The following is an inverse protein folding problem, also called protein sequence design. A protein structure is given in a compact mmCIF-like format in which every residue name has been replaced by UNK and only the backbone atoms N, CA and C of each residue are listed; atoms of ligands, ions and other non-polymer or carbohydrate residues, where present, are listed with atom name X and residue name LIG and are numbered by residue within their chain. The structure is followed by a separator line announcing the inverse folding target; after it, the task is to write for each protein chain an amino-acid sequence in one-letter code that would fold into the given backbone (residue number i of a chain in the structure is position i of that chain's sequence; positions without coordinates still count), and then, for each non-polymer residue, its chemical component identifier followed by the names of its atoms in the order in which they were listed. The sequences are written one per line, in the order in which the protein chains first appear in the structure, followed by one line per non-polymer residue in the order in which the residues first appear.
data_IF_330768417644
#
_entry.id   IF_330768417644
#
_cell.length_a   1.000
_cell.length_b   1.000
_cell.length_c   1.000
_cell.angle_alpha   90.00
_cell.angle_beta   90.00
_cell.angle_gamma   90.00
#
_symmetry.space_group_name_H-M   'P 1'
#
loop_
_entity.id
_entity.type
_entity.pdbx_description
1 polymer ?
#
# COMPACT_ATOMS: atom_id res chain seq x y z
N UNK A 1 6.04 13.93 -43.15
CA UNK A 1 6.45 14.27 -41.52
C UNK A 1 4.07 14.67 -42.02
N UNK A 2 3.39 14.68 -40.31
CA UNK A 2 2.35 14.63 -40.40
C UNK A 2 2.06 16.09 -40.57
N UNK A 3 1.34 17.19 -40.83
CA UNK A 3 0.86 18.89 -40.28
C UNK A 3 -0.47 18.53 -40.09
N UNK A 4 -1.45 19.23 -38.75
CA UNK A 4 -2.10 19.21 -38.49
C UNK A 4 -2.58 20.78 -39.03
N UNK A 5 -3.67 21.00 -40.01
CA UNK A 5 -4.22 22.74 -40.04
C UNK A 5 -5.24 22.35 -39.32
N UNK A 6 -6.07 23.24 -38.71
CA UNK A 6 -7.09 24.00 -38.18
C UNK A 6 -7.71 25.22 -38.05
N UNK A 7 -9.07 25.71 -38.12
CA UNK A 7 -9.86 26.57 -38.72
C UNK A 7 -10.67 27.24 -37.34
N UNK A 8 -10.63 28.06 -36.98
CA UNK A 8 -11.20 29.00 -35.61
C UNK A 8 -11.94 30.09 -36.29
N UNK A 9 -12.52 30.99 -35.99
CA UNK A 9 -13.28 31.79 -36.10
C UNK A 9 -12.92 32.93 -36.16
N UNK A 10 -11.34 33.27 -36.30
CA UNK A 10 -10.56 34.16 -36.36
C UNK A 10 -9.51 34.12 -37.74
N UNK A 11 -8.89 32.87 -37.82
CA UNK A 11 -7.81 32.61 -39.18
C UNK A 11 -7.57 30.71 -39.44
N UNK A 12 -7.13 30.46 -40.33
CA UNK A 12 -6.67 29.41 -40.26
C UNK A 12 -5.14 29.31 -39.78
N UNK A 13 -4.88 28.55 -38.44
CA UNK A 13 -3.61 28.32 -38.02
C UNK A 13 -3.25 26.98 -38.38
N UNK A 14 -1.44 26.91 -38.54
CA UNK A 14 -1.29 26.01 -38.62
C UNK A 14 -0.66 25.01 -37.36
N UNK A 15 -1.43 23.73 -37.42
CA UNK A 15 -1.25 23.22 -36.09
C UNK A 15 0.51 22.70 -35.80
N UNK A 16 0.28 21.75 -34.73
CA UNK A 16 1.48 21.68 -33.58
C UNK A 16 2.48 20.96 -35.06
N UNK A 17 3.89 21.05 -35.17
CA UNK A 17 4.95 20.29 -35.97
C UNK A 17 4.99 19.07 -35.08
N UNK A 18 4.59 18.87 -33.71
CA UNK A 18 5.38 18.00 -33.13
C UNK A 18 4.51 17.94 -31.81
N UNK A 19 4.26 16.31 -31.68
CA UNK A 19 3.41 15.19 -30.78
C UNK A 19 3.32 15.94 -29.02
N UNK A 20 4.43 16.51 -28.16
CA UNK A 20 4.30 17.18 -27.46
C UNK A 20 3.69 18.35 -27.35
N UNK A 21 3.37 18.91 -28.41
CA UNK A 21 2.72 20.40 -28.64
C UNK A 21 1.13 20.40 -29.05
N UNK A 22 1.04 19.18 -30.07
CA UNK A 22 -0.63 18.59 -30.05
C UNK A 22 -1.08 18.07 -28.46
N UNK A 23 -0.39 17.24 -27.97
CA UNK A 23 -0.67 17.02 -26.11
C UNK A 23 -1.02 17.92 -25.19
N UNK A 24 0.08 19.65 -25.09
CA UNK A 24 -0.04 20.44 -25.03
C UNK A 24 -1.31 20.97 -25.26
N UNK A 25 -1.81 21.33 -26.21
CA UNK A 25 -2.97 21.82 -26.43
C UNK A 25 -4.15 20.67 -26.52
N UNK A 26 -4.56 19.30 -26.53
CA UNK A 26 -5.22 19.01 -26.04
C UNK A 26 -5.85 18.56 -24.58
N UNK A 27 -4.59 18.73 -23.69
CA UNK A 27 -4.59 19.53 -22.51
C UNK A 27 -4.94 20.59 -21.74
N UNK A 28 -4.79 21.61 -22.71
CA UNK A 28 -5.43 23.06 -22.45
C UNK A 28 -6.63 23.11 -22.82
N UNK A 29 -7.61 22.96 -21.55
CA UNK A 29 -9.24 22.51 -22.12
C UNK A 29 -9.98 23.60 -21.98
N UNK A 30 -10.25 23.71 -23.64
CA UNK A 30 -11.18 24.60 -24.37
C UNK A 30 -10.30 25.23 -26.16
N UNK A 31 -8.90 24.51 -26.09
CA UNK A 31 -8.31 24.56 -27.33
C UNK A 31 -9.50 23.88 -28.75
N UNK A 32 -9.94 22.73 -28.50
CA UNK A 32 -10.82 22.05 -29.43
C UNK A 32 -12.03 22.44 -28.88
N UNK A 33 -12.60 23.49 -29.85
CA UNK A 33 -14.06 23.27 -29.49
C UNK A 33 -14.92 22.88 -30.85
N UNK A 34 -16.50 22.48 -30.62
CA UNK A 34 -17.32 21.85 -31.47
C UNK A 34 -17.36 22.80 -32.74
N UNK A 35 -16.78 24.23 -32.93
CA UNK A 35 -16.63 24.69 -34.28
C UNK A 35 -15.61 24.30 -35.16
N UNK A 36 -14.36 23.78 -34.34
CA UNK A 36 -13.07 23.85 -35.27
C UNK A 36 -13.42 22.46 -36.35
N UNK A 37 -13.10 23.63 -37.43
CA UNK A 37 -12.45 21.93 -38.55
C UNK A 37 -10.98 21.42 -38.27
N UNK A 38 -11.02 20.38 -38.53
CA UNK A 38 -9.51 19.70 -38.32
C UNK A 38 -9.49 19.28 -39.56
N UNK A 39 -8.35 19.46 -40.20
CA UNK A 39 -7.59 18.33 -41.16
C UNK A 39 -6.15 18.11 -40.74
N UNK A 40 -5.73 16.36 -41.16
CA UNK A 40 -4.35 16.24 -41.38
C UNK A 40 -4.13 16.34 -42.77
N UNK A 41 -3.16 16.73 -42.83
CA UNK A 41 -2.28 17.09 -44.52
C UNK A 41 -0.50 16.45 -44.13
N UNK A 42 -0.37 15.26 -45.55
CA UNK A 42 0.78 14.66 -45.67
C UNK A 42 1.81 16.04 -45.86
N UNK A 43 3.12 16.00 -45.64
CA UNK A 43 3.94 17.31 -45.50
C UNK A 43 4.47 17.65 -47.31
N UNK A 44 4.32 16.27 -47.98
CA UNK A 44 4.54 16.54 -48.93
C UNK A 44 3.50 17.58 -50.13
N UNK A 45 2.07 17.69 -49.59
CA UNK A 45 1.55 18.03 -50.22
C UNK A 45 1.38 19.69 -49.36
N UNK A 46 1.86 20.09 -48.06
CA UNK A 46 1.75 21.19 -47.96
C UNK A 46 2.40 22.38 -48.36
N UNK A 47 2.93 22.40 -49.67
CA UNK A 47 3.37 23.93 -50.36
C UNK A 47 2.25 23.94 -51.54
N UNK A 48 1.11 23.18 -51.83
CA UNK A 48 -0.26 23.00 -52.23
C UNK A 48 -1.52 23.63 -51.80
N UNK A 49 -1.10 23.86 -50.66
CA UNK A 49 -2.27 23.98 -49.10
C UNK A 49 -2.30 25.82 -49.21
N UNK A 50 -3.44 26.03 -50.34
CA UNK A 50 -3.26 28.03 -50.09
C UNK A 50 -4.27 28.49 -48.77
N UNK A 51 -5.39 27.52 -48.78
CA UNK A 51 -6.54 28.13 -48.23
C UNK A 51 -7.54 26.86 -48.08
N UNK A 52 -8.56 26.80 -46.51
CA UNK A 52 -9.51 25.75 -46.66
C UNK A 52 -10.55 26.11 -47.91
N UNK A 53 -10.60 27.46 -48.21
CA UNK A 53 -11.92 27.97 -48.91
C UNK A 53 -11.29 27.44 -50.48
N UNK A 54 -9.89 27.23 -50.67
CA UNK A 54 -9.42 26.09 -51.99
C UNK A 54 -9.76 25.12 -51.98
N UNK A 55 -9.73 24.06 -50.82
CA UNK A 55 -10.53 23.03 -50.64
C UNK A 55 -11.77 22.69 -50.98
N UNK A 56 -12.59 23.88 -50.39
CA UNK A 56 -13.84 23.81 -50.57
C UNK A 56 -14.78 23.71 -52.15
N UNK A 57 -13.83 24.52 -52.62
CA UNK A 57 -14.03 24.69 -54.20
C UNK A 57 -14.07 23.52 -54.97
N UNK A 58 -12.66 22.92 -54.62
CA UNK A 58 -12.15 21.83 -55.43
C UNK A 58 -12.42 20.15 -54.56
N UNK A 59 -12.63 20.07 -53.61
CA UNK A 59 -13.51 18.95 -53.23
C UNK A 59 -14.61 18.80 -53.08
N UNK A 60 -15.41 17.57 -53.87
CA UNK A 60 -16.87 17.47 -53.94
C UNK A 60 -17.26 17.57 -52.67
N UNK A 61 -18.78 16.78 -52.60
CA UNK A 61 -19.42 17.89 -51.17
C UNK A 61 -19.09 17.44 -49.76
N UNK A 62 -19.29 18.22 -49.47
CA UNK A 62 -18.88 18.51 -47.56
C UNK A 62 -18.58 16.92 -47.39
N UNK A 63 -17.09 16.92 -47.00
CA UNK A 63 -16.85 15.31 -46.35
C UNK A 63 -17.56 15.14 -44.71
N UNK A 64 -17.99 16.15 -44.75
CA UNK A 64 -19.17 16.24 -43.11
C UNK A 64 -20.41 16.01 -43.20
N UNK A 65 -20.65 16.33 -44.32
CA UNK A 65 -22.25 15.95 -44.51
C UNK A 65 -22.88 14.70 -45.20
N UNK A 66 -22.80 14.16 -44.34
CA UNK A 66 -23.60 12.78 -44.64
C UNK A 66 -24.93 12.72 -44.39
N UNK A 67 -24.89 11.92 -45.73
CA UNK A 67 -26.86 11.69 -45.67
C UNK A 67 -27.60 11.70 -44.61
N UNK A 68 -28.81 12.62 -44.07
CA UNK A 68 -29.28 12.49 -42.88
C UNK A 68 -29.62 10.68 -42.41
N UNK A 69 -29.89 9.86 -43.35
CA UNK A 69 -30.30 8.40 -43.16
C UNK A 69 -29.01 7.78 -42.62
N UNK A 70 -27.64 8.28 -42.67
CA UNK A 70 -26.71 7.50 -42.59
C UNK A 70 -26.14 7.95 -41.08
N UNK A 71 -26.31 9.45 -40.68
CA UNK A 71 -26.29 9.95 -39.57
C UNK A 71 -27.10 9.15 -38.34
N UNK A 72 -28.53 9.29 -39.01
CA UNK A 72 -29.54 8.23 -38.32
C UNK A 72 -29.76 6.99 -38.05
N UNK A 73 -28.68 6.30 -38.64
CA UNK A 73 -28.47 4.54 -38.63
C UNK A 73 -27.37 4.80 -37.41
N UNK A 74 -26.51 5.67 -37.49
CA UNK A 74 -25.40 5.50 -36.71
C UNK A 74 -25.66 6.50 -34.88
N UNK A 75 -26.58 7.07 -35.26
CA UNK A 75 -27.25 7.44 -33.80
C UNK A 75 -28.19 6.23 -33.21
N UNK A 76 -28.81 5.63 -33.69
CA UNK A 76 -29.69 4.26 -33.66
C UNK A 76 -28.45 3.16 -33.02
N UNK A 77 -27.08 3.38 -33.88
CA UNK A 77 -26.00 2.52 -33.21
C UNK A 77 -25.45 2.56 -31.46
N UNK A 78 -25.40 4.28 -32.22
CA UNK A 78 -24.71 4.55 -30.55
C UNK A 78 -26.04 4.82 -29.42
N UNK A 79 -27.17 5.14 -29.86
CA UNK A 79 -28.54 4.82 -28.67
C UNK A 79 -28.21 3.32 -27.71
N UNK A 80 -28.17 2.12 -29.01
CA UNK A 80 -28.01 0.92 -28.80
C UNK A 80 -26.81 0.03 -28.00
N UNK A 81 -26.10 0.91 -28.15
CA UNK A 81 -24.54 0.63 -27.50
C UNK A 81 -24.49 1.47 -25.64
N UNK A 82 -25.28 2.85 -25.84
CA UNK A 82 -25.71 2.89 -24.42
C UNK A 82 -26.26 2.37 -23.64
N UNK A 83 -27.80 1.94 -24.10
CA UNK A 83 -28.45 0.93 -23.51
C UNK A 83 -27.81 -0.29 -23.12
N UNK A 84 -27.06 -1.13 -24.09
CA UNK A 84 -26.30 -2.47 -24.01
C UNK A 84 -25.40 -2.12 -22.66
N UNK A 85 -24.35 -0.80 -22.53
CA UNK A 85 -23.63 -0.60 -21.42
C UNK A 85 -24.64 0.25 -19.91
N UNK A 86 -25.49 1.06 -20.15
CA UNK A 86 -26.63 0.97 -19.23
C UNK A 86 -27.16 -0.27 -18.43
N UNK A 87 -27.34 -1.10 -19.26
CA UNK A 87 -28.11 -2.35 -19.12
C UNK A 87 -26.94 -3.34 -18.21
N UNK A 88 -25.72 -3.41 -18.37
CA UNK A 88 -24.34 -3.94 -17.96
C UNK A 88 -24.24 -3.58 -16.74
N UNK A 89 -24.44 -1.75 -16.57
CA UNK A 89 -24.13 -1.29 -15.60
C UNK A 89 -25.11 -1.19 -14.15
N UNK A 90 -26.71 -1.73 -14.30
CA UNK A 90 -27.54 -1.91 -13.90
C UNK A 90 -27.70 -3.08 -12.90
N UNK A 91 -26.92 -4.30 -13.71
CA UNK A 91 -26.77 -5.88 -13.59
C UNK A 91 -25.41 -5.82 -12.56
N UNK A 92 -24.23 -5.39 -12.76
CA UNK A 92 -23.13 -5.66 -12.40
C UNK A 92 -22.83 -4.82 -10.94
N UNK A 93 -23.38 -3.38 -11.21
CA UNK A 93 -22.84 -2.75 -10.30
C UNK A 93 -23.53 -3.21 -8.90
N UNK A 94 -24.94 -3.76 -8.98
CA UNK A 94 -25.61 -3.62 -7.20
C UNK A 94 -24.98 -5.38 -6.98
N UNK A 95 -24.06 -6.06 -7.76
CA UNK A 95 -23.28 -7.37 -7.50
C UNK A 95 -21.93 -6.97 -6.97
N UNK A 96 -21.16 -5.85 -7.36
CA UNK A 96 -20.19 -5.62 -6.58
C UNK A 96 -20.41 -4.94 -5.52
N UNK A 97 -21.37 -4.00 -5.25
CA UNK A 97 -21.74 -3.19 -4.16
C UNK A 97 -22.13 -4.19 -2.90
N UNK A 98 -22.57 -5.62 -3.16
CA UNK A 98 -22.79 -6.17 -2.42
C UNK A 98 -21.63 -7.31 -1.74
N UNK A 99 -21.10 -7.32 -2.89
CA UNK A 99 -19.34 -7.91 -2.81
C UNK A 99 -18.30 -7.15 -1.76
N UNK A 100 -18.75 -5.63 -2.23
CA UNK A 100 -17.92 -4.94 -1.36
C UNK A 100 -18.06 -4.41 0.30
N UNK A 101 -19.93 -4.46 0.39
CA UNK A 101 -20.35 -5.02 1.67
C UNK A 101 -20.00 -5.81 2.06
N UNK A 102 -20.09 -7.30 1.80
CA UNK A 102 -19.72 -8.55 2.39
C UNK A 102 -18.37 -8.35 2.48
N UNK A 103 -17.41 -7.91 1.83
CA UNK A 103 -15.50 -7.45 2.50
C UNK A 103 -15.59 -6.69 3.57
N UNK A 104 -16.27 -5.88 3.95
CA UNK A 104 -16.42 -4.66 4.46
C UNK A 104 -16.62 -5.67 5.99
N UNK A 105 -18.01 -5.66 6.01
CA UNK A 105 -18.19 -6.62 7.32
C UNK A 105 -17.49 -7.40 7.67
N UNK A 106 -16.54 -8.42 7.16
CA UNK A 106 -15.77 -9.53 7.16
C UNK A 106 -14.76 -8.60 8.07
N UNK A 107 -14.26 -7.69 7.01
CA UNK A 107 -13.10 -6.98 7.41
C UNK A 107 -13.38 -6.42 9.21
N UNK A 108 -14.00 -5.46 9.30
CA UNK A 108 -14.74 -5.13 10.72
C UNK A 108 -14.65 -6.43 11.91
N UNK A 109 -15.29 -7.76 11.16
CA UNK A 109 -15.17 -8.33 12.61
C UNK A 109 -14.18 -9.13 12.55
N UNK A 110 -13.11 -9.29 11.64
CA UNK A 110 -11.75 -9.49 11.70
C UNK A 110 -10.54 -8.42 12.84
N UNK A 111 -11.02 -7.39 12.66
CA UNK A 111 -10.81 -6.21 13.33
C UNK A 111 -11.14 -5.93 14.57
N UNK A 112 -12.25 -6.10 15.02
CA UNK A 112 -12.75 -6.80 16.08
C UNK A 112 -12.41 -7.53 17.28
N UNK A 113 -12.33 -8.81 15.92
CA UNK A 113 -11.64 -9.96 16.75
C UNK A 113 -10.13 -9.95 17.45
N UNK A 114 -9.41 -9.26 17.06
CA UNK A 114 -7.78 -8.86 16.68
C UNK A 114 -7.74 -8.01 18.01
N UNK A 115 -8.40 -6.90 17.84
CA UNK A 115 -8.34 -5.96 19.16
C UNK A 115 -9.15 -7.02 20.67
N UNK A 116 -9.53 -7.89 20.24
CA UNK A 116 -10.31 -8.54 21.60
C UNK A 116 -9.18 -9.91 21.89
N UNK A 117 -8.70 -10.17 21.04
CA UNK A 117 -7.13 -10.78 21.21
C UNK A 117 -6.37 -10.62 21.33
N UNK A 118 -5.96 -9.40 20.92
CA UNK A 118 -5.34 -8.33 21.82
C UNK A 118 -5.13 -7.92 23.42
N UNK A 119 -6.24 -7.63 23.49
CA UNK A 119 -6.88 -7.47 24.74
C UNK A 119 -6.37 -8.23 26.13
N UNK A 120 -6.81 -9.40 25.37
CA UNK A 120 -6.94 -10.80 26.27
C UNK A 120 -4.82 -10.85 26.58
N UNK A 121 -4.44 -10.69 25.68
CA UNK A 121 -3.33 -11.24 25.61
C UNK A 121 -2.65 -10.12 26.78
N UNK A 122 -2.78 -8.96 26.77
CA UNK A 122 -2.51 -7.92 27.57
C UNK A 122 -2.75 -8.38 28.94
N UNK A 123 -3.79 -8.58 29.33
CA UNK A 123 -4.54 -9.06 30.65
C UNK A 123 -3.51 -10.38 31.02
N UNK A 124 -3.73 -11.64 30.62
CA UNK A 124 -2.87 -12.51 30.62
C UNK A 124 -1.79 -11.95 31.30
N UNK A 125 -0.58 -11.53 30.29
CA UNK A 125 0.68 -10.88 30.50
C UNK A 125 0.84 -10.30 31.72
N UNK A 126 -0.01 -8.68 32.10
CA UNK A 126 -0.21 -8.30 33.03
C UNK A 126 -0.36 -9.14 34.26
N UNK A 127 -1.24 -10.08 34.62
CA UNK A 127 -1.65 -10.83 35.77
C UNK A 127 -0.38 -12.35 35.91
N UNK A 128 0.37 -12.22 34.65
CA UNK A 128 1.45 -13.26 34.70
C UNK A 128 2.67 -12.29 35.65
N UNK A 129 2.76 -11.20 35.13
CA UNK A 129 4.22 -10.33 35.84
C UNK A 129 3.56 -10.29 37.25
N UNK A 130 2.10 -9.75 37.47
CA UNK A 130 1.88 -9.99 39.10
C UNK A 130 1.96 -10.69 39.95
N UNK A 131 1.58 -12.23 38.80
CA UNK A 131 1.99 -13.70 39.68
C UNK A 131 3.06 -13.92 40.03
N UNK A 132 4.29 -13.07 39.49
CA UNK A 132 5.88 -12.97 39.53
C UNK A 132 6.27 -14.14 38.89
N UNK A 133 5.67 -14.91 37.70
CA UNK A 133 6.22 -16.44 37.12
C UNK A 133 7.63 -16.06 36.07
N UNK A 134 8.18 -17.22 36.29
CA UNK A 134 9.62 -16.58 36.23
C UNK A 134 10.33 -17.10 34.80
N UNK A 135 11.99 -16.26 34.57
CA UNK A 135 12.30 -17.05 33.69
C UNK A 135 13.90 -17.20 34.19
N UNK A 136 14.35 -18.50 33.16
CA UNK A 136 15.79 -18.47 34.02
C UNK A 136 16.62 -17.77 32.79
N UNK A 137 17.79 -17.63 33.49
CA UNK A 137 19.08 -17.21 32.62
C UNK A 137 20.25 -17.80 32.62
N UNK A 138 20.77 -18.15 31.84
CA UNK A 138 22.44 -18.94 31.49
C UNK A 138 23.02 -18.19 31.08
N UNK A 139 24.28 -18.06 31.73
CA UNK A 139 25.59 -17.01 30.86
C UNK A 139 26.62 -17.60 31.22
N UNK A 140 27.12 -18.47 30.05
CA UNK A 140 28.29 -19.40 29.73
C UNK A 140 29.48 -18.38 29.09
N UNK A 141 30.41 -18.56 28.83
CA UNK A 141 31.59 -18.18 27.54
C UNK A 141 31.70 -19.77 26.61
N UNK A 142 30.98 -19.84 25.57
CA UNK A 142 31.47 -21.06 24.56
C UNK A 142 32.76 -21.13 24.74
N UNK A 143 33.54 -21.98 24.88
CA UNK A 143 34.64 -22.30 24.03
C UNK A 143 35.19 -21.34 22.69
N UNK A 144 36.21 -20.94 23.00
CA UNK A 144 36.51 -20.45 21.41
C UNK A 144 35.58 -18.74 20.86
N UNK A 145 34.48 -18.97 21.26
CA UNK A 145 33.88 -17.61 20.74
C UNK A 145 34.09 -16.16 21.21
N UNK A 146 35.26 -15.63 22.84
CA UNK A 146 35.72 -14.56 22.92
C UNK A 146 34.50 -13.84 23.41
N UNK A 147 33.56 -14.57 24.14
CA UNK A 147 32.54 -13.31 24.29
C UNK A 147 31.57 -14.29 25.50
N UNK A 148 30.67 -13.84 26.17
CA UNK A 148 29.69 -14.42 27.18
C UNK A 148 28.46 -14.70 26.16
N UNK A 149 27.72 -15.99 26.07
CA UNK A 149 26.31 -16.04 25.43
C UNK A 149 25.55 -16.13 27.01
N UNK A 150 24.12 -15.04 26.33
CA UNK A 150 22.98 -15.23 27.51
C UNK A 150 22.45 -15.83 26.98
N UNK A 151 21.81 -16.97 27.38
CA UNK A 151 20.39 -17.85 27.17
C UNK A 151 19.35 -17.76 28.07
N UNK A 152 18.11 -17.89 27.69
CA UNK A 152 16.59 -16.90 28.06
C UNK A 152 15.90 -18.34 28.09
N UNK A 153 15.55 -18.84 29.10
CA UNK A 153 14.69 -19.81 29.52
C UNK A 153 12.97 -19.63 29.84
N UNK A 154 12.09 -19.56 29.27
CA UNK A 154 10.77 -18.94 29.84
C UNK A 154 10.10 -20.04 30.66
N UNK A 155 9.47 -19.74 31.18
CA UNK A 155 8.72 -20.23 32.63
C UNK A 155 6.95 -19.84 32.05
N UNK A 156 6.36 -18.91 31.27
CA UNK A 156 5.43 -18.60 31.36
C UNK A 156 4.83 -19.32 30.05
N UNK A 157 3.43 -19.77 30.00
CA UNK A 157 2.58 -19.93 28.97
C UNK A 157 2.61 -18.97 27.66
N UNK A 158 2.96 -18.31 27.68
CA UNK A 158 2.41 -16.80 26.53
C UNK A 158 4.01 -16.77 25.88
N UNK A 159 4.01 -16.33 24.65
CA UNK A 159 4.84 -15.75 23.98
C UNK A 159 5.01 -14.34 24.26
N UNK A 160 6.06 -14.00 24.65
CA UNK A 160 6.67 -12.78 25.07
C UNK A 160 7.91 -12.36 24.23
N UNK A 161 8.86 -11.04 24.26
CA UNK A 161 9.65 -10.59 23.82
C UNK A 161 10.50 -10.10 25.03
N UNK A 162 11.30 -10.51 24.64
CA UNK A 162 12.64 -10.43 25.77
C UNK A 162 14.11 -10.06 25.44
N UNK A 163 14.72 -9.10 26.16
CA UNK A 163 16.15 -8.18 26.14
C UNK A 163 16.93 -8.14 27.14
N UNK A 164 18.17 -8.44 27.03
CA UNK A 164 18.99 -7.98 28.19
C UNK A 164 19.90 -7.53 27.46
N UNK A 165 19.82 -6.68 28.37
CA UNK A 165 21.05 -5.34 27.81
C UNK A 165 20.38 -3.75 28.96
N UNK A 166 20.98 -2.45 28.69
CA UNK A 166 20.97 -1.56 29.47
C UNK A 166 19.39 -0.53 29.65
N UNK A 167 18.73 -0.72 27.95
CA UNK A 167 17.77 -0.27 27.32
C UNK A 167 16.93 -0.78 26.76
N UNK A 168 16.01 -0.81 26.98
CA UNK A 168 15.01 -1.33 25.73
C UNK A 168 15.22 -0.88 24.49
N UNK A 169 15.41 -2.05 23.80
CA UNK A 169 15.58 -1.63 21.74
C UNK A 169 14.59 -2.84 20.98
N UNK A 170 13.60 -2.68 21.03
CA UNK A 170 12.23 -3.55 20.25
C UNK A 170 13.17 -4.22 18.91
N UNK A 171 14.22 -3.35 18.43
CA UNK A 171 14.76 -4.09 16.92
C UNK A 171 15.52 -5.34 17.42
N UNK A 172 16.34 -5.20 18.79
CA UNK A 172 17.01 -6.78 19.00
C UNK A 172 15.86 -7.55 20.38
N UNK A 173 14.86 -7.11 20.72
CA UNK A 173 14.56 -8.05 21.60
C UNK A 173 13.89 -9.47 21.07
N UNK A 174 14.25 -10.48 21.32
CA UNK A 174 14.15 -11.71 20.75
C UNK A 174 12.80 -12.38 21.37
N UNK A 175 12.13 -13.41 20.36
CA UNK A 175 10.52 -13.64 20.54
C UNK A 175 11.10 -15.36 21.31
N UNK A 176 10.57 -15.40 22.45
CA UNK A 176 10.12 -16.90 23.68
C UNK A 176 9.05 -17.50 23.07
N UNK A 177 8.56 -18.18 22.27
CA UNK A 177 7.34 -18.97 22.46
C UNK A 177 7.02 -19.67 23.43
N UNK A 178 6.25 -18.76 24.41
CA UNK A 178 5.82 -19.50 25.56
C UNK A 178 6.35 -20.90 26.28
N UNK A 179 6.16 -21.56 26.99
CA UNK A 179 6.86 -22.88 28.21
C UNK A 179 7.67 -23.50 27.68
N UNK A 180 9.01 -23.39 28.59
CA UNK A 180 9.79 -24.20 28.23
C UNK A 180 11.09 -23.68 26.93
N UNK A 181 10.24 -22.36 26.02
CA UNK A 181 11.07 -22.12 25.44
C UNK A 181 12.87 -21.36 25.24
N UNK A 182 14.00 -21.37 24.90
CA UNK A 182 14.79 -21.22 25.23
C UNK A 182 15.57 -20.14 23.67
N UNK A 183 15.43 -18.85 24.53
CA UNK A 183 16.56 -18.02 23.20
C UNK A 183 18.03 -17.82 23.76
N UNK A 184 18.56 -18.06 22.84
CA UNK A 184 20.46 -17.69 23.19
C UNK A 184 21.20 -16.41 22.07
N UNK A 185 22.15 -15.47 22.70
CA UNK A 185 22.55 -14.30 21.87
C UNK A 185 23.56 -14.15 22.50
N UNK A 186 24.76 -13.69 21.71
CA UNK A 186 26.04 -13.01 22.01
C UNK A 186 25.55 -11.70 22.07
N UNK A 187 24.76 -11.13 23.91
CA UNK A 187 24.66 -9.88 24.19
C UNK A 187 25.98 -8.71 24.68
N UNK A 188 25.92 -7.80 23.72
CA UNK A 188 27.27 -6.69 24.89
C UNK A 188 26.40 -6.10 26.30
N UNK A 189 27.26 -6.36 27.18
CA UNK A 189 26.84 -6.49 28.66
C UNK A 189 25.69 -5.25 28.89
N UNK A 190 24.77 -6.01 30.26
CA UNK A 190 23.81 -5.10 30.57
C UNK A 190 23.04 -5.15 31.97
N UNK A 191 22.75 -4.60 32.59
CA UNK A 191 22.24 -4.80 33.91
C UNK A 191 20.92 -5.39 34.08
N UNK A 192 19.78 -4.92 33.01
CA UNK A 192 18.68 -5.79 33.28
C UNK A 192 18.02 -6.52 31.94
N UNK A 193 17.20 -7.53 32.44
CA UNK A 193 16.09 -7.75 31.62
C UNK A 193 14.80 -7.54 31.48
N UNK A 194 14.64 -6.80 30.08
CA UNK A 194 13.45 -6.15 29.72
C UNK A 194 12.64 -7.46 29.33
N UNK A 195 11.05 -7.55 29.84
CA UNK A 195 10.33 -8.35 29.02
C UNK A 195 8.82 -7.42 28.65
N UNK A 196 8.06 -7.92 27.44
CA UNK A 196 6.92 -7.30 26.92
C UNK A 196 6.59 -8.65 26.45
N UNK A 197 4.61 -8.36 26.03
CA UNK A 197 4.32 -9.13 25.26
C UNK A 197 4.28 -9.55 24.15
N UNK A 198 3.99 -10.77 23.51
CA UNK A 198 4.43 -10.73 22.49
C UNK A 198 2.60 -10.13 21.64
N UNK A 199 2.50 -9.06 20.72
CA UNK A 199 1.28 -8.61 20.04
C UNK A 199 1.28 -8.88 19.06
N UNK A 200 2.37 -8.66 18.06
CA UNK A 200 2.19 -8.36 16.31
C UNK A 200 3.64 -8.69 16.22
N UNK A 201 4.04 -8.82 14.72
CA UNK A 201 5.50 -8.84 14.89
C UNK A 201 6.03 -7.42 14.40
N UNK A 202 5.14 -6.63 14.72
CA UNK A 202 5.73 -4.97 14.81
C UNK A 202 6.24 -4.62 16.18
N UNK A 203 7.68 -4.81 16.12
CA UNK A 203 8.44 -5.01 17.71
C UNK A 203 8.24 -3.65 18.30
N UNK A 204 7.53 -2.26 17.85
CA UNK A 204 7.14 -1.19 18.57
C UNK A 204 6.16 -0.93 19.24
N UNK A 205 5.13 -2.45 19.28
CA UNK A 205 3.73 -2.46 19.67
C UNK A 205 3.59 -2.32 21.02
N UNK A 206 4.39 -2.48 21.70
CA UNK A 206 5.13 -2.92 23.05
C UNK A 206 5.46 -2.17 23.77
N UNK A 207 6.11 -0.97 23.42
CA UNK A 207 6.56 -0.08 24.04
C UNK A 207 6.33 0.30 25.37
N UNK A 208 5.01 0.61 25.56
CA UNK A 208 3.93 0.96 26.87
C UNK A 208 4.12 -0.27 27.62
N UNK A 209 4.41 -1.37 27.85
CA UNK A 209 4.49 -2.87 28.00
C UNK A 209 5.73 -3.27 28.53
N UNK A 210 6.50 -2.63 28.38
CA UNK A 210 7.86 -3.36 28.77
C UNK A 210 7.95 -3.18 30.57
N UNK A 211 8.69 -4.65 30.85
CA UNK A 211 9.21 -4.61 32.28
C UNK A 211 10.26 -4.93 32.46
N UNK A 212 10.83 -3.96 33.48
CA UNK A 212 12.31 -4.11 33.67
C UNK A 212 12.55 -4.31 34.78
N UNK A 213 13.62 -5.86 34.92
CA UNK A 213 14.02 -6.51 35.86
C UNK A 213 15.54 -6.49 36.18
N UNK A 214 16.03 -5.50 37.00
CA UNK A 214 17.45 -5.98 37.52
C UNK A 214 18.15 -7.35 37.62
N UNK A 215 18.99 -7.51 36.97
CA UNK A 215 19.90 -8.99 37.30
C UNK A 215 20.71 -8.40 37.43
N UNK A 216 21.28 -8.76 38.79
CA UNK A 216 22.87 -8.93 39.14
C UNK A 216 23.63 -9.98 39.26
N UNK A 217 24.49 -9.85 38.50
CA UNK A 217 25.65 -11.01 38.43
C UNK A 217 26.34 -11.28 39.88
N UNK A 218 26.04 -12.30 40.10
CA UNK A 218 26.91 -13.23 40.92
C UNK A 218 27.50 -14.38 40.27
N UNK A 219 28.67 -13.50 40.18
CA UNK A 219 30.18 -14.74 39.96
C UNK A 219 30.02 -16.04 39.03
N UNK A 220 29.52 -15.83 37.28
CA UNK A 220 29.67 -16.79 36.82
C UNK A 220 29.00 -18.53 36.47
N UNK A 221 28.26 -18.62 37.32
CA UNK A 221 27.23 -19.43 37.57
C UNK A 221 26.10 -19.34 38.50
N UNK A 222 25.03 -18.98 37.98
CA UNK A 222 23.78 -19.38 38.65
C UNK A 222 22.98 -19.72 37.66
N UNK A 223 22.01 -20.84 37.93
CA UNK A 223 21.09 -21.73 37.31
C UNK A 223 20.01 -20.36 38.32
N UNK A 224 19.57 -19.13 37.95
CA UNK A 224 18.49 -18.12 39.22
C UNK A 224 17.47 -18.56 38.12
N UNK A 225 16.09 -19.61 38.93
CA UNK A 225 14.86 -18.94 38.33
C UNK A 225 14.20 -18.17 39.06
N UNK A 226 14.42 -16.87 37.79
CA UNK A 226 13.85 -15.66 39.13
C UNK A 226 12.48 -15.83 38.91
N UNK A 227 11.77 -15.59 40.16
CA UNK A 227 10.53 -15.18 40.67
C UNK A 227 10.40 -13.66 41.21
N UNK A 228 9.87 -13.04 39.56
CA UNK A 228 10.04 -11.15 39.80
C UNK A 228 8.77 -10.49 41.02
N UNK A 229 9.30 -10.28 42.03
CA UNK A 229 8.62 -9.47 42.79
C UNK A 229 7.51 -8.34 41.98
#
# INVERSE_FOLDING_TARGET
RILVFYKDHTKIVSGPLREVEATALYKAKNFFRTDHTFRVVNTEDAGSFHSIEYLLKHNAPDPFKQPVDVVNKELESVRKKLADVLEWKEKILPELEGKLAKKNTALHELQNSAKSARALRIEEFNALMERRCSFTLHRYSPEGSGGVCTEIISHIPITVRVLYGNEWNSAWAWELPGYGTTTAGFAAGGSFIFVAPYLSEDPTDVKDLVYKFPYETIDNQLIDSYCFP
#
